data_IF_117310182140
#
_entry.id   IF_117310182140
#
_cell.length_a   1.000
_cell.length_b   1.000
_cell.length_c   1.000
_cell.angle_alpha   90.00
_cell.angle_beta   90.00
_cell.angle_gamma   90.00
#
_symmetry.space_group_name_H-M   'P 1'
#
loop_
_entity.id
_entity.type
_entity.pdbx_description
1 polymer ?
#
# COMPACT_ATOMS: atom_id res chain seq x y z
N UNK A 1 -16.99 -5.07 -33.45
CA UNK A 1 -16.68 -5.95 -33.12
C UNK A 1 -16.55 -5.22 -31.41
N UNK A 2 -16.27 -3.44 -31.43
CA UNK A 2 -16.51 -3.06 -30.39
C UNK A 2 -17.74 -2.75 -29.58
N UNK A 3 -18.98 -2.54 -30.51
CA UNK A 3 -20.28 -2.92 -29.34
C UNK A 3 -20.41 -3.71 -28.46
N UNK A 4 -19.85 -5.13 -28.95
CA UNK A 4 -20.20 -6.31 -28.71
C UNK A 4 -19.10 -6.39 -27.10
N UNK A 5 -17.56 -5.87 -27.30
CA UNK A 5 -16.94 -6.04 -26.06
C UNK A 5 -17.70 -4.55 -24.92
N UNK A 6 -18.01 -3.89 -25.28
CA UNK A 6 -18.61 -2.61 -24.47
C UNK A 6 -20.00 -3.22 -23.98
N UNK A 7 -20.61 -4.15 -24.26
CA UNK A 7 -21.78 -4.71 -23.46
C UNK A 7 -21.18 -5.75 -22.78
N UNK A 8 -20.02 -6.61 -23.27
CA UNK A 8 -19.35 -7.69 -22.28
C UNK A 8 -19.11 -6.97 -20.84
N UNK A 9 -18.41 -6.02 -21.17
CA UNK A 9 -17.78 -4.76 -19.78
C UNK A 9 -19.08 -4.44 -19.12
N UNK A 10 -19.96 -3.87 -19.44
CA UNK A 10 -21.22 -3.62 -18.91
C UNK A 10 -22.51 -4.92 -18.43
N UNK A 11 -22.48 -5.97 -18.99
CA UNK A 11 -23.31 -7.35 -18.84
C UNK A 11 -22.94 -7.82 -17.91
N UNK A 12 -21.18 -8.19 -17.66
CA UNK A 12 -20.39 -8.76 -16.76
C UNK A 12 -19.86 -8.95 -15.42
N UNK A 13 -20.04 -7.13 -15.00
CA UNK A 13 -19.63 -7.01 -13.57
C UNK A 13 -19.83 -8.12 -12.32
N UNK A 14 -20.86 -8.58 -12.20
CA UNK A 14 -21.35 -10.20 -11.77
C UNK A 14 -20.55 -11.14 -11.86
N UNK A 15 -20.10 -11.20 -13.12
CA UNK A 15 -19.55 -12.70 -13.69
C UNK A 15 -17.90 -12.36 -14.17
N UNK A 16 -17.46 -11.06 -13.86
CA UNK A 16 -15.92 -11.09 -14.02
C UNK A 16 -15.40 -11.23 -12.49
N UNK A 17 -16.03 -10.91 -11.77
CA UNK A 17 -15.52 -10.72 -10.08
C UNK A 17 -15.37 -12.41 -9.53
N UNK A 18 -15.77 -13.58 -10.19
CA UNK A 18 -15.60 -14.69 -9.70
C UNK A 18 -14.24 -15.32 -10.16
N UNK A 19 -14.03 -14.97 -11.52
CA UNK A 19 -13.08 -15.45 -12.67
C UNK A 19 -11.66 -14.49 -12.14
N UNK A 20 -11.95 -13.53 -11.44
CA UNK A 20 -11.02 -12.45 -11.08
C UNK A 20 -10.50 -12.74 -9.61
N UNK A 21 -11.31 -13.06 -8.78
CA UNK A 21 -10.92 -14.15 -7.63
C UNK A 21 -9.70 -15.40 -7.86
N UNK A 22 -10.54 -16.09 -8.86
CA UNK A 22 -9.87 -17.38 -9.10
C UNK A 22 -8.41 -17.09 -9.69
N UNK A 23 -8.50 -16.10 -10.59
CA UNK A 23 -7.42 -16.31 -11.58
C UNK A 23 -6.09 -15.05 -10.43
N UNK A 24 -6.73 -14.41 -9.97
CA UNK A 24 -5.76 -13.10 -9.44
C UNK A 24 -6.32 -12.36 -8.36
N UNK A 25 -6.24 -13.23 -7.30
CA UNK A 25 -6.88 -12.87 -5.71
C UNK A 25 -6.62 -11.22 -5.31
N UNK A 26 -5.59 -10.67 -5.90
CA UNK A 26 -5.19 -9.27 -5.36
C UNK A 26 -6.11 -8.42 -6.44
N UNK A 27 -6.16 -8.27 -7.41
CA UNK A 27 -7.00 -8.05 -8.46
C UNK A 27 -8.32 -7.75 -7.82
N UNK A 28 -8.99 -9.14 -7.90
CA UNK A 28 -10.12 -9.17 -7.19
C UNK A 28 -10.18 -8.40 -5.80
N UNK A 29 -9.00 -8.26 -4.87
CA UNK A 29 -9.43 -7.55 -3.96
C UNK A 29 -9.45 -5.99 -4.20
N UNK A 30 -9.02 -5.77 -5.37
CA UNK A 30 -8.63 -4.22 -5.41
C UNK A 30 -10.04 -4.22 -6.09
N UNK A 31 -10.58 -4.87 -7.31
CA UNK A 31 -11.87 -4.92 -7.53
C UNK A 31 -12.92 -4.65 -6.74
N UNK A 32 -13.04 -5.81 -5.60
CA UNK A 32 -13.99 -5.56 -4.45
C UNK A 32 -13.86 -4.15 -3.63
N UNK A 33 -12.68 -3.70 -3.48
CA UNK A 33 -12.64 -2.84 -2.41
C UNK A 33 -13.55 -1.48 -3.57
N UNK A 34 -13.04 -1.25 -4.49
CA UNK A 34 -13.60 0.18 -4.95
C UNK A 34 -15.69 -0.61 -5.40
N UNK A 35 -15.77 -1.46 -5.28
CA UNK A 35 -17.53 -1.93 -5.11
C UNK A 35 -18.38 -1.90 -4.36
N UNK A 36 -17.35 -1.08 -2.49
CA UNK A 36 -18.31 -1.89 -1.49
C UNK A 36 -17.58 -2.68 -0.78
N UNK A 37 -18.23 -3.19 0.12
CA UNK A 37 -17.73 -3.65 1.38
C UNK A 37 -17.44 -5.29 1.02
N UNK A 38 -16.07 -5.00 0.88
CA UNK A 38 -15.98 -6.82 0.60
C UNK A 38 -16.34 -7.89 1.46
N UNK A 39 -17.35 -9.09 1.46
CA UNK A 39 -17.50 -9.61 1.86
C UNK A 39 -16.66 -10.41 2.91
N UNK A 40 -15.25 -10.38 2.76
CA UNK A 40 -14.44 -11.71 3.26
C UNK A 40 -12.72 -10.75 3.35
N UNK A 41 -12.96 -9.62 4.50
CA UNK A 41 -11.98 -8.47 4.56
C UNK A 41 -11.66 -7.54 3.56
N UNK A 42 -12.59 -6.81 3.42
CA UNK A 42 -12.31 -5.73 2.93
C UNK A 42 -12.68 -4.47 3.70
N UNK A 43 -11.61 -3.15 3.76
CA UNK A 43 -11.93 -2.48 4.37
C UNK A 43 -13.45 -1.42 4.63
N UNK A 44 -13.95 -1.31 5.59
CA UNK A 44 -15.33 -0.93 5.96
C UNK A 44 -15.50 0.76 5.62
N UNK A 45 -14.20 1.96 5.87
CA UNK A 45 -13.84 2.62 6.41
C UNK A 45 -12.24 2.83 4.71
N UNK A 46 -12.45 3.72 4.81
CA UNK A 46 -11.01 4.57 4.04
C UNK A 46 -10.75 5.59 4.57
N UNK A 47 -9.85 6.52 4.88
CA UNK A 47 -9.57 7.92 4.77
C UNK A 47 -8.27 8.07 3.88
N UNK A 48 -8.61 9.31 3.55
CA UNK A 48 -7.93 10.53 2.23
C UNK A 48 -7.09 11.22 2.11
N UNK A 49 -6.07 12.20 2.85
CA UNK A 49 -5.33 12.97 2.67
C UNK A 49 -5.45 13.38 0.75
N UNK A 50 -6.05 15.08 0.74
CA UNK A 50 -5.66 15.63 -0.64
C UNK A 50 -5.09 16.99 0.01
N UNK A 51 -3.90 17.59 -0.92
CA UNK A 51 -3.30 16.55 -1.61
C UNK A 51 -2.30 15.55 -1.23
N UNK A 52 -2.03 14.30 -2.19
CA UNK A 52 -1.08 13.58 -2.01
C UNK A 52 0.55 13.96 -1.37
N UNK A 53 0.48 15.19 -2.29
CA UNK A 53 1.99 15.89 -2.54
C UNK A 53 1.64 17.36 -1.97
N UNK A 54 2.62 18.16 -1.08
CA UNK A 54 2.94 19.58 -0.87
C UNK A 54 4.01 19.87 -1.10
N UNK A 55 4.34 20.71 -1.22
CA UNK A 55 5.47 21.61 -1.18
C UNK A 55 5.58 22.59 -0.16
N UNK A 56 6.21 22.51 0.87
CA UNK A 56 6.26 24.11 1.59
C UNK A 56 7.80 24.24 2.44
N UNK A 57 7.94 25.87 2.91
CA UNK A 57 9.30 25.91 3.67
C UNK A 57 9.29 26.11 4.52
N UNK A 58 10.07 25.89 5.66
CA UNK A 58 10.29 25.80 7.15
C UNK A 58 9.97 27.09 7.55
N UNK A 59 8.60 27.03 8.17
CA UNK A 59 7.58 27.95 8.81
C UNK A 59 6.82 28.29 8.41
N UNK A 60 6.43 27.36 7.32
CA UNK A 60 4.76 27.35 6.37
C UNK A 60 4.20 26.62 7.46
N UNK A 61 2.43 27.29 6.90
CA UNK A 61 1.12 26.63 7.46
C UNK A 61 0.87 25.68 6.02
N UNK A 62 0.84 24.88 6.15
CA UNK A 62 0.09 23.87 4.56
C UNK A 62 -1.25 23.19 5.26
N UNK A 63 -2.03 23.41 4.31
CA UNK A 63 -3.87 23.28 4.72
C UNK A 63 -3.94 21.36 4.07
N UNK A 64 -4.49 20.51 4.06
CA UNK A 64 -4.52 19.08 3.85
C UNK A 64 -5.96 18.54 4.25
N UNK A 65 -6.44 18.06 3.16
CA UNK A 65 -8.27 18.09 3.55
C UNK A 65 -7.90 16.34 3.57
N UNK A 66 -8.82 16.11 4.67
CA UNK A 66 -9.16 14.40 5.29
C UNK A 66 -10.40 14.08 5.01
N UNK A 67 -11.13 13.32 4.08
CA UNK A 67 -11.95 12.54 4.24
C UNK A 67 -11.78 11.29 4.54
N UNK A 68 -12.62 10.68 5.27
CA UNK A 68 -12.89 9.90 5.57
C UNK A 68 -14.49 9.12 5.35
N UNK A 69 -14.79 8.21 4.55
CA UNK A 69 -15.80 7.16 3.69
C UNK A 69 -16.49 5.90 4.36
N UNK A 70 -17.22 5.76 4.59
CA UNK A 70 -17.95 4.22 4.72
C UNK A 70 -18.30 3.78 3.54
N UNK A 71 -17.43 2.78 3.35
CA UNK A 71 -17.92 1.41 2.22
C UNK A 71 -19.49 0.38 2.62
N UNK A 72 -19.64 0.67 3.75
CA UNK A 72 -20.75 -0.25 4.05
C UNK A 72 -22.06 0.51 3.29
N UNK A 73 -23.01 -0.69 2.98
CA UNK A 73 -23.99 -0.53 2.78
C UNK A 73 -25.25 -0.43 3.56
N UNK A 74 -25.05 -1.07 4.83
CA UNK A 74 -26.13 -1.24 6.12
C UNK A 74 -25.62 -0.91 7.47
N UNK A 75 -24.50 -0.81 7.69
CA UNK A 75 -23.97 -0.52 8.94
C UNK A 75 -23.44 0.97 9.06
N UNK A 76 -23.59 1.21 10.57
CA UNK A 76 -23.20 2.71 10.74
C UNK A 76 -21.48 2.47 11.52
N UNK A 77 -20.78 2.98 10.90
CA UNK A 77 -19.43 2.80 11.53
C UNK A 77 -19.13 3.80 12.39
N UNK A 78 -18.66 3.70 13.85
CA UNK A 78 -18.32 4.52 14.21
C UNK A 78 -16.70 4.54 14.89
N UNK A 79 -15.73 5.21 14.50
CA UNK A 79 -13.96 5.39 14.78
C UNK A 79 -13.42 6.77 14.93
N UNK A 80 -12.34 6.89 15.09
CA UNK A 80 -11.35 7.65 15.00
C UNK A 80 -10.10 7.93 13.89
N UNK A 81 -9.92 9.40 13.67
CA UNK A 81 -9.00 9.58 12.25
C UNK A 81 -7.95 9.85 13.43
N UNK A 82 -6.98 9.61 13.18
CA UNK A 82 -5.52 10.08 14.07
C UNK A 82 -4.50 10.70 13.18
N UNK A 83 -3.86 11.70 12.73
CA UNK A 83 -3.04 12.27 11.97
C UNK A 83 -1.97 12.06 12.47
N UNK A 84 -1.07 11.69 11.95
CA UNK A 84 -0.01 11.00 12.04
C UNK A 84 1.52 12.00 11.67
N UNK A 85 1.75 13.07 12.49
CA UNK A 85 2.66 13.91 12.15
C UNK A 85 4.28 13.40 12.61
N UNK A 86 4.98 14.39 11.39
CA UNK A 86 6.81 14.11 11.79
C UNK A 86 7.10 14.79 13.23
N UNK A 87 7.82 14.42 13.64
CA UNK A 87 8.14 14.56 15.18
C UNK A 87 8.44 16.54 15.38
N UNK A 88 7.86 16.95 15.88
CA UNK A 88 7.59 18.24 16.18
C UNK A 88 7.17 18.80 15.22
N UNK A 89 5.59 18.38 14.22
CA UNK A 89 4.96 19.31 13.28
C UNK A 89 4.00 19.04 14.37
N UNK A 90 2.99 20.46 14.38
CA UNK A 90 1.66 20.34 15.34
C UNK A 90 0.64 19.93 13.88
N UNK A 91 -0.40 19.57 13.88
CA UNK A 91 -1.33 19.33 13.26
C UNK A 91 -2.67 19.12 13.92
N UNK A 92 -3.93 20.48 13.07
CA UNK A 92 -4.96 20.71 13.81
C UNK A 92 -6.26 20.35 12.88
N UNK A 93 -7.02 19.23 13.20
CA UNK A 93 -7.47 18.92 14.64
C UNK A 93 -6.12 17.60 14.14
N UNK A 94 -5.21 17.18 15.53
CA UNK A 94 -4.82 16.26 15.39
C UNK A 94 -5.57 14.76 15.65
N UNK A 95 -6.80 14.81 15.88
CA UNK A 95 -7.49 13.53 16.11
C UNK A 95 -9.27 14.09 15.77
N UNK A 96 -9.72 13.35 14.78
CA UNK A 96 -11.23 13.22 14.56
C UNK A 96 -11.67 12.36 14.86
N UNK A 97 -12.92 11.92 15.54
CA UNK A 97 -13.66 11.20 15.71
C UNK A 97 -14.45 11.18 14.83
N UNK A 98 -15.41 10.48 14.37
CA UNK A 98 -16.88 10.04 13.44
C UNK A 98 -17.41 8.94 13.17
N UNK A 99 -18.56 9.25 13.27
CA UNK A 99 -19.67 8.16 12.91
C UNK A 99 -20.85 8.36 11.77
N UNK A 100 -20.46 7.54 11.02
CA UNK A 100 -20.58 7.52 9.36
C UNK A 100 -21.76 5.84 9.49
N UNK A 101 -22.99 6.80 8.35
CA UNK A 101 -23.93 5.83 8.48
C UNK A 101 -23.20 5.25 6.79
N UNK A 102 -24.39 3.96 6.41
CA UNK A 102 -23.97 3.69 5.02
C UNK A 102 -23.74 4.65 3.97
N UNK A 103 -22.77 4.36 3.46
CA UNK A 103 -22.32 5.40 2.20
C UNK A 103 -21.84 6.40 2.54
N UNK A 104 -22.06 7.04 3.86
CA UNK A 104 -21.72 8.09 4.32
C UNK A 104 -20.37 8.94 4.19
N UNK A 105 -19.70 10.27 4.50
CA UNK A 105 -18.56 10.40 4.54
C UNK A 105 -18.47 11.55 5.46
N UNK A 106 -17.39 11.83 5.53
CA UNK A 106 -17.00 13.41 6.56
C UNK A 106 -16.05 13.73 6.27
N UNK A 107 -15.59 14.88 5.72
CA UNK A 107 -14.82 15.91 5.35
C UNK A 107 -14.03 17.02 6.33
N UNK A 108 -12.66 17.04 6.56
CA UNK A 108 -12.16 18.32 7.60
C UNK A 108 -10.89 18.53 6.89
N UNK A 109 -10.45 20.25 7.29
CA UNK A 109 -9.22 20.20 6.91
C UNK A 109 -8.18 20.34 7.96
N UNK A 110 -7.42 19.45 7.61
CA UNK A 110 -6.22 19.76 8.66
C UNK A 110 -4.91 20.80 8.54
N UNK A 111 -4.94 21.28 9.30
CA UNK A 111 -3.72 22.10 9.41
C UNK A 111 -2.51 22.03 9.94
N UNK A 112 -1.72 22.21 8.91
CA UNK A 112 -0.13 21.39 9.61
C UNK A 112 0.64 22.81 9.74
N UNK A 113 1.73 22.63 10.81
CA UNK A 113 2.95 23.72 10.79
C UNK A 113 3.77 23.41 10.83
N UNK A 114 4.85 23.54 9.80
CA UNK A 114 6.20 23.14 9.09
C UNK A 114 7.26 23.77 10.21
N UNK A 115 7.87 23.46 11.38
CA UNK A 115 8.88 23.88 11.93
C UNK A 115 9.97 24.63 11.29
N UNK A 116 10.34 25.66 11.57
CA UNK A 116 10.91 27.08 11.24
C UNK A 116 12.42 26.19 10.79
N UNK A 117 13.28 24.96 11.71
CA UNK A 117 13.97 24.34 11.88
C UNK A 117 14.37 23.43 10.97
N UNK A 118 12.53 23.01 10.21
CA UNK A 118 12.75 22.08 9.84
C UNK A 118 13.81 21.63 8.27
N UNK A 119 14.61 20.44 8.14
CA UNK A 119 15.50 20.09 7.40
C UNK A 119 14.98 19.77 6.00
N UNK A 120 15.40 20.16 4.74
CA UNK A 120 14.58 19.84 3.56
C UNK A 120 14.75 18.47 3.38
N UNK A 121 13.51 17.92 2.96
CA UNK A 121 13.53 16.50 2.12
C UNK A 121 11.83 16.00 3.03
N UNK A 122 11.34 15.03 2.12
CA UNK A 122 10.01 14.38 2.19
C UNK A 122 9.88 14.14 3.36
N UNK A 123 8.66 14.48 4.11
CA UNK A 123 8.21 13.98 5.26
C UNK A 123 6.64 13.43 5.22
N UNK A 124 6.06 12.12 5.92
CA UNK A 124 5.40 11.79 5.35
C UNK A 124 3.96 12.39 6.60
N UNK A 125 2.74 12.59 6.22
CA UNK A 125 1.83 12.88 7.47
C UNK A 125 0.84 11.80 6.49
N UNK A 126 0.65 11.06 8.01
CA UNK A 126 -0.29 9.74 8.21
C UNK A 126 -1.40 9.85 8.58
N UNK A 127 -2.37 10.14 7.76
CA UNK A 127 -4.03 9.46 8.47
C UNK A 127 -4.18 8.31 8.74
N UNK A 128 -4.52 7.45 10.14
CA UNK A 128 -4.59 6.57 10.58
C UNK A 128 -5.78 6.53 10.91
N UNK A 129 -6.89 5.62 10.31
CA UNK A 129 -8.39 5.60 10.65
C UNK A 129 -8.51 4.03 11.59
N UNK A 130 -8.95 4.47 11.96
CA UNK A 130 -9.73 3.07 13.27
C UNK A 130 -11.15 2.97 13.92
N UNK A 131 -11.89 1.87 13.09
CA UNK A 131 -13.00 1.52 13.48
C UNK A 131 -12.93 1.08 15.37
N UNK A 132 -13.65 1.54 15.60
CA UNK A 132 -13.82 1.46 17.78
C UNK A 132 -14.76 0.29 17.64
N UNK A 133 -15.99 0.43 16.98
CA UNK A 133 -17.24 -0.02 17.40
C UNK A 133 -16.85 -1.79 17.76
N UNK A 134 -17.09 -2.14 18.66
CA UNK A 134 -17.35 -3.75 18.99
C UNK A 134 -18.00 -4.58 18.35
N UNK A 135 -19.41 -4.30 17.79
CA UNK A 135 -20.78 -4.46 17.36
C UNK A 135 -19.94 -5.11 15.98
N UNK A 136 -19.01 -4.63 15.20
CA UNK A 136 -18.40 -4.73 13.68
C UNK A 136 -17.49 -5.81 13.90
N UNK A 137 -17.40 -6.63 12.67
CA UNK A 137 -16.09 -7.95 12.96
C UNK A 137 -14.97 -7.24 12.87
N UNK A 138 -14.27 -8.68 13.59
CA UNK A 138 -12.64 -7.91 13.95
C UNK A 138 -11.68 -7.53 12.62
N UNK A 139 -12.38 -8.17 11.69
CA UNK A 139 -11.43 -8.06 10.45
C UNK A 139 -11.65 -6.56 10.44
N UNK A 140 -13.23 -5.88 10.87
CA UNK A 140 -13.22 -4.04 10.12
C UNK A 140 -12.36 -3.21 11.03
N UNK A 141 -11.67 -3.84 12.05
CA UNK A 141 -11.24 -2.82 12.85
C UNK A 141 -9.91 -3.10 13.11
N UNK A 142 -9.04 -3.44 11.82
CA UNK A 142 -7.35 -2.80 11.35
C UNK A 142 -7.74 -1.26 11.11
N UNK A 143 -6.30 -0.81 11.61
CA UNK A 143 -6.26 0.46 11.10
C UNK A 143 -6.05 0.31 9.37
N UNK A 144 -6.59 1.78 8.94
CA UNK A 144 -6.34 1.71 7.70
C UNK A 144 -5.57 3.28 7.35
N UNK A 145 -4.60 3.46 6.71
CA UNK A 145 -3.59 4.15 6.39
C UNK A 145 -3.95 4.48 5.10
N UNK A 146 -3.71 6.37 5.14
CA UNK A 146 -3.13 7.08 3.93
C UNK A 146 -2.52 8.25 4.19
N UNK A 147 -1.23 8.30 3.34
CA UNK A 147 0.17 8.80 3.73
C UNK A 147 -0.20 10.46 2.16
N UNK A 148 -0.07 11.49 3.13
CA UNK A 148 0.77 13.09 2.06
C UNK A 148 2.34 13.17 2.70
N UNK A 149 2.72 13.45 1.72
CA UNK A 149 3.95 13.66 1.50
C UNK A 149 4.25 15.37 1.60
N UNK A 150 4.71 16.01 2.64
CA UNK A 150 5.40 17.07 2.54
C UNK A 150 6.31 17.38 2.27
N UNK A 151 6.67 17.32 1.08
CA UNK A 151 8.38 17.78 0.95
C UNK A 151 8.54 19.46 0.98
N UNK A 152 9.83 19.03 2.07
CA UNK A 152 10.37 20.52 2.22
C UNK A 152 11.56 21.13 1.62
N UNK A 153 11.37 22.47 1.09
CA UNK A 153 12.56 22.90 0.55
C UNK A 153 12.50 22.23 -0.69
N UNK A 154 13.82 23.24 -2.21
CA UNK A 154 13.73 23.14 -3.47
C UNK A 154 14.05 22.20 -4.06
N UNK A 155 14.72 20.99 -3.81
CA UNK A 155 15.61 20.24 -4.18
C UNK A 155 14.83 19.31 -4.50
N UNK A 156 14.30 18.93 -6.25
CA UNK A 156 13.51 18.21 -7.28
C UNK A 156 13.84 16.99 -7.13
N UNK A 157 15.40 16.49 -6.61
CA UNK A 157 15.82 14.96 -6.64
C UNK A 157 14.95 14.27 -5.39
N UNK A 158 14.71 15.13 -4.34
CA UNK A 158 13.87 14.53 -3.24
C UNK A 158 12.57 14.10 -3.32
N UNK A 159 12.08 14.04 -4.61
CA UNK A 159 10.67 13.91 -4.70
C UNK A 159 10.13 12.36 -4.43
N UNK A 160 11.69 11.28 -4.67
CA UNK A 160 11.09 10.11 -4.27
C UNK A 160 11.19 9.97 -2.75
N UNK A 161 10.00 9.26 -2.45
CA UNK A 161 10.24 8.98 -0.90
C UNK A 161 11.29 7.36 -0.86
N UNK A 162 11.02 6.77 -1.48
CA UNK A 162 11.71 4.85 -1.40
C UNK A 162 11.93 4.59 -2.43
N UNK A 163 13.36 4.39 -2.45
CA UNK A 163 14.13 3.59 -3.48
C UNK A 163 14.51 2.20 -3.74
N UNK A 164 14.73 1.75 -4.87
CA UNK A 164 15.48 0.38 -5.16
C UNK A 164 16.63 0.69 -4.57
N UNK A 165 17.88 0.10 -3.34
CA UNK A 165 18.91 0.24 -2.80
C UNK A 165 19.73 -0.80 -3.91
N UNK A 166 19.12 -2.08 -4.10
CA UNK A 166 19.70 -3.55 -3.97
C UNK A 166 19.09 -4.29 -4.79
N UNK A 167 18.56 -4.72 -5.91
CA UNK A 167 17.59 -5.80 -6.80
C UNK A 167 18.06 -7.33 -6.45
N UNK A 168 17.07 -8.13 -6.59
CA UNK A 168 17.23 -9.75 -6.76
C UNK A 168 18.18 -9.56 -7.54
N UNK A 169 19.52 -10.94 -7.67
CA UNK A 169 20.14 -11.78 -8.35
C UNK A 169 19.32 -13.01 -9.14
N UNK A 170 19.87 -13.52 -10.29
CA UNK A 170 19.38 -14.64 -10.62
C UNK A 170 19.35 -15.67 -10.00
N UNK A 171 18.58 -16.65 -10.16
CA UNK A 171 18.41 -17.67 -8.85
C UNK A 171 19.14 -18.98 -9.81
N UNK A 172 19.62 -19.86 -9.63
CA UNK A 172 19.85 -21.26 -10.26
C UNK A 172 20.06 -21.97 -9.12
N UNK A 173 19.29 -23.01 -9.01
CA UNK A 173 18.86 -23.89 -8.22
C UNK A 173 18.40 -25.49 -8.44
N UNK A 174 18.47 -26.64 -7.49
CA UNK A 174 18.08 -27.87 -8.11
C UNK A 174 16.17 -27.86 -7.43
N UNK A 175 15.50 -28.89 -7.77
CA UNK A 175 14.64 -28.96 -7.29
C UNK A 175 14.59 -29.74 -5.90
N UNK A 176 14.09 -28.77 -4.98
CA UNK A 176 13.61 -28.94 -3.47
C UNK A 176 14.62 -28.45 -2.86
N UNK A 177 15.71 -27.37 -3.60
CA UNK A 177 16.46 -26.41 -2.53
C UNK A 177 16.08 -25.33 -2.78
N UNK A 178 16.70 -24.88 -1.46
CA UNK A 178 15.73 -23.03 -1.05
C UNK A 178 16.58 -22.20 -1.74
N UNK A 179 16.19 -21.07 -2.23
CA UNK A 179 16.51 -20.01 -2.52
C UNK A 179 16.39 -18.60 -1.91
N UNK A 180 16.06 -17.35 -2.28
CA UNK A 180 16.19 -15.98 -1.37
C UNK A 180 16.08 -14.84 -2.51
N UNK A 181 14.66 -14.39 -2.72
CA UNK A 181 14.30 -13.56 -3.85
C UNK A 181 14.28 -12.50 -2.99
N UNK A 182 15.74 -11.77 -3.08
CA UNK A 182 15.62 -10.43 -1.87
C UNK A 182 15.63 -9.33 -2.52
N UNK A 183 15.71 -8.11 -1.69
CA UNK A 183 15.41 -6.64 -2.53
C UNK A 183 15.64 -5.70 -1.24
N UNK A 184 16.81 -4.50 -1.35
CA UNK A 184 16.86 -3.62 -0.46
C UNK A 184 16.24 -2.59 -0.80
N UNK A 185 15.43 -1.59 0.14
CA UNK A 185 14.65 -0.58 -0.26
C UNK A 185 15.17 0.61 0.82
N UNK A 186 15.73 1.73 0.10
CA UNK A 186 16.33 2.71 1.30
C UNK A 186 15.03 3.67 1.48
N UNK A 187 14.93 4.34 2.44
CA UNK A 187 13.89 5.62 2.83
C UNK A 187 14.92 7.17 2.41
N UNK A 188 14.33 8.32 2.05
CA UNK A 188 15.03 9.51 1.93
C UNK A 188 13.74 10.22 3.04
N UNK A 189 12.87 9.64 3.65
CA UNK A 189 11.90 10.05 4.87
C UNK A 189 12.81 10.59 6.27
N UNK A 190 12.06 11.85 6.17
CA UNK A 190 12.52 11.43 8.02
C UNK A 190 11.36 11.09 9.20
N UNK A 191 10.50 10.22 8.63
CA UNK A 191 10.17 9.33 9.48
C UNK A 191 10.26 7.80 8.95
N UNK A 192 9.39 6.65 10.42
CA UNK A 192 9.44 5.65 9.48
C UNK A 192 8.07 5.26 8.50
N UNK A 193 7.68 4.54 7.88
CA UNK A 193 7.00 4.22 6.95
C UNK A 193 6.67 2.29 6.17
N UNK A 194 5.05 2.70 6.71
CA UNK A 194 4.81 1.06 6.52
C UNK A 194 5.12 0.76 4.98
N UNK A 195 5.45 -0.18 4.60
CA UNK A 195 5.86 -0.83 3.35
C UNK A 195 4.53 -2.23 3.25
N UNK A 196 4.55 -2.70 2.03
CA UNK A 196 4.15 -3.73 1.52
C UNK A 196 4.80 -4.03 0.12
N UNK A 197 5.10 -4.96 0.04
CA UNK A 197 6.70 -6.13 -0.81
C UNK A 197 5.24 -7.28 -1.53
N UNK A 198 5.47 -7.40 -2.67
CA UNK A 198 4.83 -8.60 -3.62
C UNK A 198 5.56 -8.79 -4.29
N UNK A 199 5.98 -10.45 -3.91
CA UNK A 199 6.48 -10.96 -5.30
C UNK A 199 5.90 -11.22 -6.84
N UNK A 200 6.37 -10.95 -7.86
CA UNK A 200 5.59 -10.98 -8.86
C UNK A 200 6.15 -12.36 -9.57
N UNK A 201 5.41 -12.92 -10.18
CA UNK A 201 6.11 -14.49 -11.15
C UNK A 201 4.68 -14.74 -11.99
N UNK A 202 5.55 -15.95 -13.32
CA UNK A 202 4.20 -16.71 -13.87
C UNK A 202 3.25 -17.30 -13.19
N UNK A 203 2.21 -17.49 -13.73
CA UNK A 203 0.85 -18.60 -13.62
C UNK A 203 1.61 -19.67 -12.94
N UNK A 204 1.16 -20.34 -11.71
CA UNK A 204 2.12 -21.82 -11.46
C UNK A 204 3.22 -21.85 -10.42
N UNK A 205 3.66 -20.36 -10.47
CA UNK A 205 5.26 -20.57 -9.79
C UNK A 205 4.79 -20.22 -8.19
N UNK A 206 3.43 -19.67 -7.99
CA UNK A 206 3.32 -18.81 -6.47
C UNK A 206 3.43 -19.77 -5.43
N UNK A 207 3.17 -21.26 -5.70
CA UNK A 207 3.24 -22.14 -4.40
C UNK A 207 4.54 -22.18 -3.74
N UNK A 208 5.67 -21.75 -5.10
CA UNK A 208 6.84 -22.00 -4.49
C UNK A 208 7.88 -20.84 -4.32
N UNK A 209 6.99 -19.60 -4.83
CA UNK A 209 7.81 -18.32 -5.12
C UNK A 209 7.04 -17.39 -3.74
N UNK A 210 7.35 -17.77 -2.68
CA UNK A 210 6.37 -17.12 -1.63
C UNK A 210 6.92 -16.26 -0.27
N UNK A 211 6.32 -15.90 0.68
CA UNK A 211 5.04 -15.64 0.43
C UNK A 211 4.51 -14.57 -0.75
N UNK A 212 3.72 -14.93 -0.95
CA UNK A 212 3.33 -13.74 -2.20
C UNK A 212 3.38 -12.04 -1.85
N UNK A 213 3.52 -12.01 -0.19
CA UNK A 213 3.46 -10.76 0.14
C UNK A 213 3.74 -10.53 1.68
N UNK A 214 4.71 -9.42 1.48
CA UNK A 214 5.05 -8.74 3.11
C UNK A 214 4.85 -7.55 3.25
N UNK A 215 4.53 -7.39 4.67
CA UNK A 215 4.72 -6.58 5.07
C UNK A 215 5.93 -5.78 5.85
N UNK A 216 6.31 -4.96 5.59
CA UNK A 216 7.79 -4.34 6.69
C UNK A 216 7.75 -2.81 7.23
N UNK A 217 8.97 -2.01 8.21
CA UNK A 217 8.85 -0.95 8.53
C UNK A 217 9.93 -0.73 7.79
N UNK A 218 10.30 0.58 7.13
CA UNK A 218 11.17 1.14 6.77
C UNK A 218 11.72 1.78 7.38
N UNK A 219 12.52 1.65 8.06
CA UNK A 219 12.92 3.43 8.75
C UNK A 219 13.34 4.49 8.49
N UNK A 220 13.00 5.75 9.45
CA UNK A 220 13.65 7.15 8.79
C UNK A 220 15.34 6.93 8.34
N UNK A 221 14.95 7.41 6.88
CA UNK A 221 16.42 7.47 6.35
C UNK A 221 17.47 6.69 6.45
N UNK A 222 16.34 5.30 6.55
CA UNK A 222 17.14 3.79 6.68
C UNK A 222 16.72 2.66 5.29
N UNK A 223 16.83 1.93 6.14
CA UNK A 223 16.89 0.69 4.53
C UNK A 223 16.11 -0.35 5.14
N UNK A 224 15.21 -1.19 4.25
CA UNK A 224 15.10 -2.09 5.12
C UNK A 224 14.85 -3.88 3.85
N UNK A 225 15.23 -4.87 3.90
CA UNK A 225 15.95 -6.02 3.41
C UNK A 225 14.61 -6.97 3.53
N UNK A 226 13.71 -7.08 2.08
CA UNK A 226 12.63 -7.84 2.27
C UNK A 226 12.91 -9.41 1.72
N UNK A 227 12.52 -10.27 1.51
CA UNK A 227 13.39 -11.41 1.17
C UNK A 227 11.81 -12.36 0.95
N UNK A 228 12.14 -13.43 -0.28
CA UNK A 228 10.85 -14.39 -0.64
C UNK A 228 11.37 -15.13 -0.94
N UNK A 229 11.05 -16.19 0.02
CA UNK A 229 11.63 -18.05 -0.26
C UNK A 229 11.49 -18.51 -1.42
N UNK A 230 12.34 -18.85 -2.36
CA UNK A 230 12.26 -19.51 -3.24
C UNK A 230 12.59 -20.88 -2.99
N UNK A 231 11.48 -21.73 -3.57
CA UNK A 231 11.82 -23.52 -3.13
C UNK A 231 11.07 -24.77 -4.32
N UNK A 232 11.84 -24.73 -5.27
CA UNK A 232 10.67 -25.51 -6.54
C UNK A 232 10.78 -26.89 -5.51
N UNK A 233 9.07 -27.58 -5.97
CA UNK A 233 9.00 -28.73 -5.73
C UNK A 233 9.97 -29.44 -6.28
N UNK A 234 9.80 -30.93 -5.50
CA UNK A 234 10.88 -32.07 -6.16
C UNK A 234 10.57 -32.60 -7.37
N UNK A 235 9.54 -32.99 -7.40
CA UNK A 235 8.31 -33.10 -8.90
C UNK A 235 8.55 -31.87 -10.14
N UNK A 236 9.44 -30.78 -9.36
CA UNK A 236 9.18 -29.75 -11.10
C UNK A 236 10.46 -30.06 -11.96
N UNK A 237 9.64 -30.53 -13.41
CA UNK A 237 10.97 -30.75 -14.13
C UNK A 237 12.05 -29.52 -14.36
N UNK A 238 13.29 -29.80 -14.83
CA UNK A 238 14.11 -28.54 -15.35
C UNK A 238 13.33 -27.59 -16.27
N UNK A 239 13.72 -25.83 -15.91
CA UNK A 239 13.40 -24.72 -16.41
C UNK A 239 13.46 -23.60 -16.05
N UNK A 240 12.99 -22.39 -16.79
CA UNK A 240 13.46 -20.83 -16.74
C UNK A 240 12.36 -20.23 -16.07
N UNK A 241 11.80 -19.44 -15.33
CA UNK A 241 10.90 -18.23 -15.05
C UNK A 241 11.71 -17.19 -14.41
N UNK A 242 10.60 -16.61 -14.43
CA UNK A 242 11.34 -15.35 -14.00
C UNK A 242 10.84 -14.52 -12.67
N UNK A 243 10.84 -13.77 -12.03
CA UNK A 243 10.73 -13.27 -10.77
C UNK A 243 11.05 -11.80 -10.67
N UNK A 244 10.21 -11.14 -10.24
CA UNK A 244 10.59 -9.56 -9.61
C UNK A 244 9.79 -9.13 -8.49
N UNK A 245 10.33 -7.85 -7.82
CA UNK A 245 9.56 -7.64 -6.19
C UNK A 245 9.04 -6.26 -6.61
N UNK A 246 7.38 -5.60 -6.34
CA UNK A 246 6.84 -4.71 -6.53
C UNK A 246 6.84 -4.40 -4.84
N UNK A 247 7.19 -3.31 -4.25
CA UNK A 247 7.11 -2.44 -3.16
C UNK A 247 5.86 -1.36 -3.09
N UNK A 248 5.39 -1.32 -2.51
CA UNK A 248 4.25 0.14 -2.44
C UNK A 248 4.20 0.21 -1.15
N UNK A 249 4.74 2.02 -0.77
CA UNK A 249 5.16 2.58 0.12
C UNK A 249 4.74 3.78 -0.31
N UNK A 250 3.77 4.78 0.73
CA UNK A 250 2.87 6.17 0.97
C UNK A 250 2.29 5.85 -0.30
N UNK A 251 2.38 5.51 -1.43
CA UNK A 251 1.32 5.72 -2.71
C UNK A 251 2.27 5.50 -3.83
N UNK A 252 3.62 5.21 -3.66
CA UNK A 252 4.64 5.27 -4.57
C UNK A 252 4.55 3.57 -4.45
N UNK A 253 4.77 3.15 -5.86
CA UNK A 253 5.64 1.98 -6.43
C UNK A 253 6.67 1.88 -6.87
N UNK A 254 7.33 0.57 -6.25
CA UNK A 254 9.30 0.30 -6.56
C UNK A 254 9.07 -0.92 -7.13
N UNK A 255 9.68 -0.88 -8.25
CA UNK A 255 10.04 -2.53 -9.00
C UNK A 255 11.12 -2.56 -8.93
N UNK A 256 11.49 -4.11 -8.53
CA UNK A 256 12.90 -4.73 -9.00
C UNK A 256 12.74 -4.58 -10.63
N UNK A 257 14.43 -5.26 -10.62
CA UNK A 257 13.99 -5.16 -11.83
C UNK A 257 14.12 -7.06 -11.57
N UNK A 258 13.62 -7.70 -13.03
CA UNK A 258 13.04 -9.21 -13.14
C UNK A 258 14.41 -9.82 -13.38
N UNK A 259 14.61 -10.78 -12.38
CA UNK A 259 15.49 -11.82 -12.67
C UNK A 259 15.30 -13.10 -12.89
N UNK A 260 15.99 -13.96 -13.42
CA UNK A 260 16.08 -15.35 -14.19
C UNK A 260 15.75 -16.73 -12.75
N UNK A 261 14.88 -17.05 -12.76
CA UNK A 261 14.71 -18.33 -11.80
C UNK A 261 14.61 -19.26 -12.52
N UNK A 262 16.27 -19.71 -12.80
CA UNK A 262 16.25 -21.30 -13.20
C UNK A 262 16.56 -22.43 -12.27
N UNK A 263 15.99 -23.99 -12.98
CA UNK A 263 15.84 -24.95 -11.61
C UNK A 263 16.40 -25.97 -12.90
N UNK A 264 17.36 -26.57 -12.35
CA UNK A 264 18.00 -27.52 -12.97
C UNK A 264 17.86 -29.39 -12.34
#
# INVERSE_FOLDING_TARGET
>A
MAADMANVLAADDVALAPHAETAQPQYARYWLHNRGPAPLGGLPAVAHLHPRRVRGQPGDDVVLRLTAASDCTDSVLGGVVDVVCPLGWPATPARLPFTLGAGAHLQADIALSIPAGAPPGPYPVRAQLRVVDTAVPAAWRQVVEDVCVVTVGADSDLEELVYLVDGPADIERAAADRARLAVTIGSRAHAELALDAHSISPWGTWEWIGPPALGAVLPARGMAKLAFDVTPPAWLEPGQWWALVRVGCAGQLVYSPAVKVSVT
#
